data_IF_066183375740
#
_entry.id   IF_066183375740
#
_cell.length_a   1.000
_cell.length_b   1.000
_cell.length_c   1.000
_cell.angle_alpha   90.00
_cell.angle_beta   90.00
_cell.angle_gamma   90.00
#
_symmetry.space_group_name_H-M   'P 1'
#
loop_
_entity.id
_entity.type
_entity.pdbx_description
1 polymer ?
#
# COMPACT_ATOMS: atom_id res chain seq x y z
N UNK A 1 -28.92 -7.45 -9.24
CA UNK A 1 -27.32 -6.62 -8.95
C UNK A 1 -28.54 -5.25 -8.14
N UNK A 2 -27.73 -5.40 -6.84
CA UNK A 2 -27.93 -4.21 -6.32
C UNK A 2 -27.76 -2.82 -6.30
N UNK A 3 -29.15 -1.94 -6.80
CA UNK A 3 -28.92 -0.63 -7.89
C UNK A 3 -27.48 0.05 -6.47
N UNK A 4 -27.94 -0.04 -4.93
CA UNK A 4 -27.10 0.78 -4.04
C UNK A 4 -25.66 0.36 -4.46
N UNK A 5 -25.36 -0.66 -4.42
CA UNK A 5 -23.81 -0.84 -4.38
C UNK A 5 -22.82 -0.21 -4.66
N UNK A 6 -22.50 0.50 -5.92
CA UNK A 6 -21.91 1.63 -6.34
C UNK A 6 -21.48 2.54 -5.78
N UNK A 7 -23.19 3.51 -5.00
CA UNK A 7 -23.04 3.80 -4.58
C UNK A 7 -22.53 3.96 -3.22
N UNK A 8 -22.83 2.68 -2.45
CA UNK A 8 -22.44 2.44 -1.09
C UNK A 8 -20.63 2.50 -1.02
N UNK A 9 -20.65 2.04 -2.06
CA UNK A 9 -18.61 1.53 -2.55
C UNK A 9 -18.32 2.96 -2.79
N UNK A 10 -18.54 4.09 -3.50
CA UNK A 10 -18.07 5.30 -3.76
C UNK A 10 -18.42 6.01 -2.69
N UNK A 11 -18.68 5.89 -1.43
CA UNK A 11 -18.78 6.57 0.06
C UNK A 11 -17.71 6.13 0.86
N UNK A 12 -18.02 4.86 0.92
CA UNK A 12 -16.65 4.15 1.81
C UNK A 12 -15.05 4.19 1.28
N UNK A 13 -15.33 3.95 -0.45
CA UNK A 13 -13.84 4.18 -1.15
C UNK A 13 -13.21 5.63 -1.54
N UNK A 14 -14.00 6.75 -1.28
CA UNK A 14 -13.96 7.80 -2.00
C UNK A 14 -12.53 8.57 -1.79
N UNK A 15 -11.66 7.99 -1.00
CA UNK A 15 -9.75 8.57 -1.49
C UNK A 15 -9.20 7.88 -2.34
N UNK A 16 -8.41 8.42 -3.01
CA UNK A 16 -7.49 8.14 -3.86
C UNK A 16 -7.02 6.84 -3.26
N UNK A 17 -6.41 5.94 -3.54
CA UNK A 17 -5.84 4.88 -3.45
C UNK A 17 -5.12 4.49 -4.75
N UNK A 18 -4.13 3.40 -4.30
CA UNK A 18 -3.06 2.56 -5.23
C UNK A 18 -2.40 1.24 -4.54
N UNK A 19 -1.91 0.81 -5.07
CA UNK A 19 -1.58 -0.74 -4.73
C UNK A 19 -0.60 -1.12 -5.21
N UNK A 20 0.61 -1.18 -4.74
CA UNK A 20 2.27 -1.81 -5.06
C UNK A 20 2.52 -3.00 -4.42
N UNK A 21 2.94 -4.10 -5.34
CA UNK A 21 3.07 -5.37 -4.75
C UNK A 21 4.58 -5.56 -4.74
N UNK A 22 5.19 -5.88 -3.73
CA UNK A 22 6.43 -6.93 -3.41
C UNK A 22 7.92 -5.99 -3.83
N UNK A 23 7.89 -4.87 -3.93
CA UNK A 23 8.87 -3.70 -4.22
C UNK A 23 9.15 -3.63 -5.49
N UNK A 24 8.26 -4.21 -6.18
CA UNK A 24 8.44 -3.68 -7.14
C UNK A 24 8.17 -2.64 -7.99
N UNK A 25 8.60 -1.78 -8.19
CA UNK A 25 8.00 0.03 -8.73
C UNK A 25 9.07 0.38 -8.89
N UNK A 26 9.21 2.02 -10.05
CA UNK A 26 9.98 2.80 -10.01
C UNK A 26 8.95 3.97 -9.88
N UNK A 27 9.74 5.14 -9.32
CA UNK A 27 9.54 6.53 -9.06
C UNK A 27 10.41 7.63 -8.93
N UNK A 28 9.99 8.41 -9.98
CA UNK A 28 10.81 9.62 -10.27
C UNK A 28 11.47 10.25 -8.88
N UNK A 29 12.61 10.58 -9.00
CA UNK A 29 13.18 11.57 -7.82
C UNK A 29 12.47 12.56 -6.92
N UNK A 30 11.83 13.12 -7.72
CA UNK A 30 10.85 14.27 -7.02
C UNK A 30 9.61 13.94 -6.88
N UNK A 31 9.01 12.56 -6.97
CA UNK A 31 7.78 12.20 -6.78
C UNK A 31 8.41 11.31 -5.01
N UNK A 32 9.14 10.42 -4.60
CA UNK A 32 9.49 10.47 -3.78
C UNK A 32 9.97 11.77 -3.36
N UNK A 33 10.61 12.56 -3.33
CA UNK A 33 10.78 13.76 -2.19
C UNK A 33 9.56 14.47 -1.55
N UNK A 34 8.17 14.16 -2.74
CA UNK A 34 7.34 15.02 -2.26
C UNK A 34 6.52 14.20 -1.22
N UNK A 35 6.83 12.74 -1.46
CA UNK A 35 6.00 12.41 -0.57
C UNK A 35 6.76 11.80 0.87
N UNK A 36 8.41 12.94 0.89
CA UNK A 36 9.10 12.73 2.04
C UNK A 36 10.41 11.79 2.21
N UNK A 37 10.33 11.04 0.95
CA UNK A 37 11.26 9.62 1.16
C UNK A 37 10.58 8.19 1.21
N UNK A 38 11.53 7.57 1.55
CA UNK A 38 10.73 6.26 1.93
C UNK A 38 10.32 5.94 3.40
N UNK A 39 9.05 5.53 3.64
CA UNK A 39 8.93 5.95 4.93
C UNK A 39 9.60 4.56 5.55
N UNK A 40 10.02 4.51 6.54
CA UNK A 40 10.88 3.67 8.09
C UNK A 40 9.30 2.82 8.50
N UNK A 41 8.50 1.97 7.41
CA UNK A 41 7.77 0.97 8.02
C UNK A 41 8.55 -0.69 8.12
N UNK A 42 7.63 -1.34 8.96
CA UNK A 42 8.20 -2.52 8.99
C UNK A 42 7.55 -3.12 8.01
N UNK A 43 8.07 -4.33 7.56
CA UNK A 43 7.80 -5.14 6.63
C UNK A 43 6.09 -5.92 6.90
N UNK A 44 5.67 -6.13 5.94
CA UNK A 44 3.92 -6.02 5.63
C UNK A 44 3.05 -4.71 5.48
N UNK A 45 3.29 -3.82 4.84
CA UNK A 45 2.31 -2.43 4.27
C UNK A 45 3.28 -1.11 4.03
N UNK A 46 4.49 -1.63 3.74
CA UNK A 46 5.63 -0.33 3.25
C UNK A 46 5.21 -0.18 1.94
N UNK A 47 5.07 -1.21 0.70
CA UNK A 47 4.47 -1.42 -0.81
C UNK A 47 2.98 -0.67 -0.58
N UNK A 48 2.42 -1.09 0.38
CA UNK A 48 0.77 -0.47 0.20
C UNK A 48 0.79 0.92 0.95
N UNK A 49 1.75 1.70 1.93
CA UNK A 49 1.79 3.04 2.28
C UNK A 49 2.24 4.01 1.18
N UNK A 50 3.39 3.19 0.76
CA UNK A 50 4.30 4.04 -0.52
C UNK A 50 2.93 3.98 -1.05
N UNK A 51 2.11 3.04 -1.83
CA UNK A 51 1.50 3.75 -3.06
C UNK A 51 0.31 4.50 -2.47
N UNK A 52 -0.18 4.56 -1.38
CA UNK A 52 -1.02 5.52 -0.91
C UNK A 52 -0.83 7.00 -0.78
N UNK A 53 0.68 7.01 -0.26
CA UNK A 53 1.79 8.17 -0.06
C UNK A 53 1.68 8.91 -2.05
N UNK A 54 1.56 7.95 -2.79
CA UNK A 54 2.39 8.13 -4.10
C UNK A 54 0.50 8.61 -4.64
N UNK A 55 -0.12 8.07 -4.59
CA UNK A 55 -1.70 8.42 -5.30
C UNK A 55 -2.41 9.58 -4.64
N UNK A 56 -1.99 10.14 -3.08
CA UNK A 56 -2.98 10.78 -2.48
C UNK A 56 -1.45 12.15 -2.95
N UNK A 57 -0.24 12.38 -2.68
CA UNK A 57 0.12 13.37 -2.45
C UNK A 57 1.23 13.35 -3.93
N UNK A 58 1.35 12.80 -5.00
CA UNK A 58 1.86 12.98 -6.35
C UNK A 58 0.52 12.95 -7.64
N UNK A 59 0.35 11.78 -8.06
CA UNK A 59 -1.00 11.11 -9.22
C UNK A 59 -0.78 10.68 -8.62
N UNK A 60 -1.43 9.58 -10.12
CA UNK A 60 -1.99 8.48 -10.48
C UNK A 60 -0.62 7.01 -10.87
N UNK A 61 -0.70 5.99 -9.62
CA UNK A 61 0.09 5.40 -9.91
C UNK A 61 -0.31 4.23 -11.14
N UNK A 62 0.72 3.82 -12.06
CA UNK A 62 0.03 2.88 -13.00
C UNK A 62 0.26 1.78 -13.06
N UNK A 63 -0.19 1.05 -13.54
CA UNK A 63 0.59 -0.74 -13.67
C UNK A 63 1.06 -0.88 -14.83
N UNK A 64 2.16 -1.38 -15.28
CA UNK A 64 2.36 -1.88 -16.69
C UNK A 64 2.82 -3.24 -16.76
N UNK A 65 2.20 -3.87 -17.90
CA UNK A 65 2.64 -5.51 -17.80
C UNK A 65 3.84 -5.76 -18.78
N UNK A 66 4.09 -4.36 -19.67
CA UNK A 66 5.51 -4.65 -20.38
C UNK A 66 6.65 -4.51 -19.28
N UNK A 67 6.45 -4.06 -18.07
CA UNK A 67 7.75 -4.30 -16.92
C UNK A 67 7.57 -5.25 -15.67
N UNK A 68 8.31 -6.12 -16.10
CA UNK A 68 8.11 -7.52 -14.89
C UNK A 68 9.36 -7.65 -14.61
N UNK A 69 8.99 -8.08 -13.64
CA UNK A 69 10.19 -8.44 -12.59
C UNK A 69 9.94 -9.49 -11.58
N UNK A 70 10.63 -10.98 -12.40
CA UNK A 70 10.89 -12.80 -11.36
C UNK A 70 10.62 -12.24 -10.24
N UNK A 71 10.06 -13.46 -9.08
CA UNK A 71 10.54 -12.58 -8.35
C UNK A 71 9.89 -14.41 -7.53
N UNK A 72 10.83 -14.56 -6.49
CA UNK A 72 10.69 -16.10 -5.68
C UNK A 72 9.24 -16.35 -5.21
N UNK A 73 8.94 -17.28 -5.19
CA UNK A 73 7.93 -18.08 -4.80
C UNK A 73 8.39 -17.94 -3.30
N UNK A 74 9.18 -18.13 -2.42
CA UNK A 74 9.69 -18.42 -0.93
C UNK A 74 8.67 -17.92 0.30
N UNK A 75 8.20 -16.37 0.12
CA UNK A 75 7.53 -16.24 1.28
C UNK A 75 5.76 -17.28 1.30
N UNK A 76 5.66 -17.16 -0.34
CA UNK A 76 4.41 -18.32 -0.26
C UNK A 76 4.55 -19.92 0.25
N UNK A 77 5.80 -20.34 -0.04
CA UNK A 77 6.19 -21.55 0.28
C UNK A 77 6.34 -21.66 1.81
N UNK A 78 6.95 -21.05 2.52
CA UNK A 78 7.09 -20.55 3.88
C UNK A 78 5.90 -20.20 4.93
N UNK A 79 5.04 -19.42 4.38
CA UNK A 79 4.31 -19.01 5.12
C UNK A 79 2.55 -19.30 4.47
N UNK A 80 2.76 -19.91 3.17
CA UNK A 80 1.27 -20.69 2.85
C UNK A 80 0.59 -19.16 1.97
N UNK A 81 -0.38 -19.60 0.89
CA UNK A 81 -0.55 -18.50 0.01
C UNK A 81 -1.72 -17.47 0.81
N UNK A 82 -2.66 -18.24 1.41
CA UNK A 82 -3.80 -16.85 2.00
C UNK A 82 -3.36 -16.20 3.28
N UNK A 83 -2.47 -16.71 3.52
CA UNK A 83 -2.24 -15.96 4.88
C UNK A 83 -1.25 -14.72 4.38
N UNK A 84 -0.04 -15.02 3.97
CA UNK A 84 0.04 -14.01 2.81
C UNK A 84 -0.40 -12.87 2.17
N UNK A 85 -1.58 -13.07 1.46
CA UNK A 85 -2.45 -12.65 0.87
C UNK A 85 -3.32 -11.49 2.10
N UNK A 86 -3.91 -12.28 3.08
CA UNK A 86 -4.40 -11.85 3.81
C UNK A 86 -3.41 -10.35 4.94
N UNK A 87 -2.12 -11.07 5.24
CA UNK A 87 -1.25 -10.10 5.98
C UNK A 87 -1.11 -8.56 4.81
N UNK A 88 -0.95 -8.75 3.39
CA UNK A 88 -1.02 -7.46 2.36
C UNK A 88 -2.46 -7.10 2.72
N UNK A 89 -3.31 -7.64 2.29
CA UNK A 89 -4.81 -7.44 2.41
C UNK A 89 -4.91 -6.04 3.54
N UNK A 90 -4.79 -6.96 4.74
CA UNK A 90 -4.92 -6.06 6.01
C UNK A 90 -4.10 -4.96 6.37
N UNK A 91 -2.90 -5.34 5.58
CA UNK A 91 -1.65 -3.85 5.51
C UNK A 91 -2.92 -2.64 4.37
N UNK A 92 -2.59 -3.20 3.56
CA UNK A 92 -3.50 -1.93 2.58
C UNK A 92 -4.70 -1.17 3.28
N UNK A 93 -5.85 -2.14 3.91
CA UNK A 93 -6.78 -1.40 4.37
C UNK A 93 -6.36 -0.51 5.44
N UNK A 94 -6.01 -1.12 6.27
CA UNK A 94 -5.23 -0.38 7.49
C UNK A 94 -4.28 1.20 6.83
N UNK A 95 -3.69 0.60 6.08
CA UNK A 95 -3.15 2.30 5.26
C UNK A 95 -4.61 3.18 4.94
N UNK A 96 -5.12 2.68 4.42
CA UNK A 96 -5.84 3.17 3.35
C UNK A 96 -6.91 3.79 4.27
N UNK A 97 -7.73 3.23 5.57
CA UNK A 97 -8.20 4.37 6.41
C UNK A 97 -7.43 4.93 7.61
N UNK A 98 -6.34 4.93 7.90
CA UNK A 98 -5.57 6.05 8.54
C UNK A 98 -5.71 7.62 7.51
N UNK A 99 -6.21 8.33 8.87
CA UNK A 99 -6.49 9.81 8.12
C UNK A 99 -5.01 10.16 7.38
N UNK A 100 -4.01 10.09 8.13
CA UNK A 100 -2.16 10.55 7.74
C UNK A 100 -1.64 9.33 7.46
N UNK A 101 -1.86 9.07 6.42
CA UNK A 101 -0.37 8.02 6.34
C UNK A 101 1.27 8.13 7.12
N UNK A 102 1.17 9.44 6.80
CA UNK A 102 2.05 10.03 7.98
C UNK A 102 2.27 9.81 9.47
N UNK A 103 0.22 10.24 10.36
CA UNK A 103 0.56 9.43 11.33
C UNK A 103 0.67 7.75 11.22
N UNK A 104 0.83 6.66 10.10
CA UNK A 104 0.77 5.62 10.23
C UNK A 104 2.31 5.47 10.37
N UNK A 105 3.07 6.09 9.37
CA UNK A 105 4.71 5.95 10.09
C UNK A 105 4.96 5.92 11.71
N UNK A 106 3.98 7.30 12.01
CA UNK A 106 4.42 7.75 13.67
C UNK A 106 4.05 6.46 14.57
N UNK A 107 2.78 5.55 14.36
CA UNK A 107 2.02 4.71 15.03
C UNK A 107 2.68 3.18 15.18
N UNK A 108 3.49 3.06 14.13
CA UNK A 108 4.64 1.64 14.10
C UNK A 108 5.81 1.90 14.87
N UNK A 109 6.30 3.34 15.05
CA UNK A 109 7.51 3.59 15.91
C UNK A 109 6.84 3.72 17.34
N UNK A 110 5.64 3.83 18.09
CA UNK A 110 5.10 3.88 19.01
C UNK A 110 4.94 2.03 19.85
N UNK A 111 4.56 1.76 18.52
CA UNK A 111 4.30 0.08 19.26
C UNK A 111 5.32 -0.86 19.40
N UNK A 112 6.77 -0.17 19.43
CA UNK A 112 7.90 -1.05 19.56
C UNK A 112 8.72 -0.28 20.84
N UNK A 113 7.21 -0.28 21.99
CA UNK A 113 7.61 0.36 23.64
C UNK A 113 7.07 -0.81 24.04
N UNK A 114 7.08 -1.93 24.41
CA UNK A 114 6.93 -3.14 25.07
C UNK A 114 7.44 -4.16 25.53
#
# INVERSE_FOLDING_TARGET
>A
MLPALPYVLRVLFWRRASIIIGGNFAATREALHKIGGIPPIKFWGDDAVMAMMLARSVGKVKFSQKVWAQSSPRRFDESGFWRVNYEYARAYFHAYFTKDCSSFVHSVKIGERA
#
